data_IF_124205273223
#
_entry.id   IF_124205273223
#
_cell.length_a   1.000
_cell.length_b   1.000
_cell.length_c   1.000
_cell.angle_alpha   90.00
_cell.angle_beta   90.00
_cell.angle_gamma   90.00
#
_symmetry.space_group_name_H-M   'P 1'
#
loop_
_entity.id
_entity.type
_entity.pdbx_description
1 polymer ?
#
# COMPACT_ATOMS: atom_id res chain seq x y z
N UNK A 1 14.49 -2.61 7.30
CA UNK A 1 14.66 -1.20 7.81
C UNK A 1 15.99 -0.82 6.49
N UNK A 2 17.26 -1.75 6.15
CA UNK A 2 17.89 -1.55 5.47
C UNK A 2 18.00 -1.41 3.85
N UNK A 3 16.75 -2.28 3.42
CA UNK A 3 16.18 -2.07 2.29
C UNK A 3 15.52 -0.56 2.04
N UNK A 4 15.06 -0.07 2.74
CA UNK A 4 14.43 1.08 2.74
C UNK A 4 15.40 2.83 2.63
N UNK A 5 16.53 2.33 3.57
CA UNK A 5 17.43 2.97 3.99
C UNK A 5 18.41 3.04 1.98
N UNK A 6 18.42 1.77 1.70
CA UNK A 6 18.93 2.03 0.34
C UNK A 6 18.38 2.41 -0.84
N UNK A 7 16.41 2.10 -0.61
CA UNK A 7 15.67 2.98 -1.71
C UNK A 7 16.00 4.60 -1.65
N UNK A 8 16.20 5.03 -0.20
CA UNK A 8 16.11 6.51 -0.35
C UNK A 8 17.43 7.01 -0.93
N UNK A 9 18.65 6.34 -0.47
CA UNK A 9 19.92 6.69 -0.92
C UNK A 9 19.94 6.48 -2.51
N UNK A 10 19.29 5.63 -3.09
CA UNK A 10 19.10 5.32 -4.35
C UNK A 10 18.64 6.18 -5.17
N UNK A 11 17.33 6.95 -4.18
CA UNK A 11 16.93 8.24 -4.86
C UNK A 11 17.57 9.10 -5.24
N UNK A 12 18.46 9.43 -4.41
CA UNK A 12 18.52 10.71 -3.67
C UNK A 12 20.24 10.71 -4.98
N UNK A 13 20.92 9.84 -4.93
CA UNK A 13 22.07 9.64 -5.72
C UNK A 13 21.93 9.62 -7.34
N UNK A 14 20.74 8.36 -7.73
CA UNK A 14 20.59 8.70 -8.69
C UNK A 14 19.66 8.71 -9.37
N UNK A 15 18.43 9.47 -8.98
CA UNK A 15 16.87 9.86 -9.29
C UNK A 15 17.04 11.39 -10.58
N UNK A 16 16.35 11.48 -11.29
CA UNK A 16 16.33 12.32 -12.15
C UNK A 16 15.11 13.09 -12.10
N UNK A 17 15.33 14.69 -12.50
CA UNK A 17 14.76 15.26 -11.95
C UNK A 17 12.92 15.23 -12.99
N UNK A 18 11.55 15.14 -12.26
CA UNK A 18 10.77 15.33 -12.72
C UNK A 18 9.66 16.12 -12.68
N UNK A 19 8.89 16.41 -13.17
CA UNK A 19 7.64 17.14 -12.94
C UNK A 19 6.19 16.45 -12.54
N UNK A 20 5.53 17.37 -11.95
CA UNK A 20 4.87 16.08 -11.08
C UNK A 20 3.27 17.47 -10.78
N UNK A 21 2.11 16.78 -10.56
CA UNK A 21 1.13 17.44 -10.18
C UNK A 21 1.15 18.73 -9.44
N UNK A 22 1.85 18.46 -9.01
CA UNK A 22 1.55 19.68 -7.61
C UNK A 22 2.44 21.18 -8.05
N UNK A 23 3.39 20.92 -8.84
CA UNK A 23 4.44 21.73 -9.05
C UNK A 23 5.46 21.56 -8.34
N UNK A 24 5.71 20.92 -7.42
CA UNK A 24 6.43 21.27 -6.29
C UNK A 24 8.16 20.59 -6.66
N UNK A 25 7.53 19.64 -7.86
CA UNK A 25 9.33 18.70 -8.33
C UNK A 25 9.13 17.75 -7.67
N UNK A 26 9.97 16.79 -8.18
CA UNK A 26 10.52 15.34 -7.87
C UNK A 26 12.11 14.87 -8.40
N UNK A 27 12.42 14.12 -7.63
CA UNK A 27 13.70 13.49 -8.43
C UNK A 27 13.18 12.29 -8.28
N UNK A 28 13.46 11.24 -9.42
CA UNK A 28 12.57 9.63 -9.08
C UNK A 28 13.52 8.69 -9.71
N UNK A 29 13.25 7.44 -9.30
CA UNK A 29 14.06 6.21 -10.25
C UNK A 29 12.92 5.23 -10.82
N UNK A 30 12.93 4.93 -11.74
CA UNK A 30 11.60 3.98 -12.00
C UNK A 30 12.20 2.53 -12.16
N UNK A 31 11.48 1.73 -11.75
CA UNK A 31 11.64 0.16 -11.17
C UNK A 31 12.62 0.08 -10.09
N UNK A 32 11.51 -0.51 -8.87
CA UNK A 32 12.48 -0.67 -7.28
C UNK A 32 11.79 -2.00 -6.56
N UNK A 33 12.80 -2.57 -6.32
CA UNK A 33 11.78 -3.87 -5.16
C UNK A 33 12.61 -3.94 -3.98
N UNK A 34 12.12 -3.88 -3.16
CA UNK A 34 12.63 -4.23 -1.38
C UNK A 34 11.33 -5.53 -0.98
N UNK A 35 11.90 -6.02 -0.19
CA UNK A 35 11.64 -7.11 0.56
C UNK A 35 12.14 -7.21 2.16
N UNK A 36 10.61 -7.98 3.01
CA UNK A 36 10.68 -7.40 4.68
C UNK A 36 10.34 -8.77 4.86
N UNK A 37 11.22 -9.54 5.64
CA UNK A 37 11.21 -10.96 6.60
C UNK A 37 10.18 -10.52 7.53
N UNK A 38 9.15 -11.04 7.31
CA UNK A 38 7.95 -10.68 8.54
C UNK A 38 7.79 -11.74 9.41
N UNK A 39 9.05 -12.74 9.27
CA UNK A 39 9.01 -13.44 10.47
C UNK A 39 9.87 -13.15 11.49
N UNK A 40 10.99 -12.52 11.09
CA UNK A 40 12.11 -11.79 11.85
C UNK A 40 11.34 -10.61 12.58
N UNK A 41 10.50 -9.47 12.23
CA UNK A 41 10.09 -8.72 12.50
C UNK A 41 8.91 -7.95 11.50
N UNK A 42 7.82 -6.75 12.69
CA UNK A 42 6.77 -6.58 11.59
C UNK A 42 7.93 -5.10 11.27
N UNK A 43 7.73 -4.87 10.13
CA UNK A 43 8.74 -3.31 9.41
C UNK A 43 7.86 -2.50 9.70
N UNK A 44 7.84 -1.69 10.61
CA UNK A 44 7.74 -0.36 11.07
C UNK A 44 8.84 0.14 11.33
N UNK A 45 8.85 1.72 9.88
CA UNK A 45 10.18 2.08 9.82
C UNK A 45 10.81 3.20 11.17
N UNK A 46 11.42 3.92 11.49
CA UNK A 46 11.67 4.46 12.73
C UNK A 46 12.45 5.90 12.16
N UNK A 47 12.88 5.64 10.71
CA UNK A 47 13.48 6.93 10.19
C UNK A 47 12.69 8.48 10.44
N UNK A 48 10.72 8.12 10.11
CA UNK A 48 10.24 8.94 10.34
C UNK A 48 9.16 8.81 11.50
N UNK A 49 8.50 9.04 12.30
CA UNK A 49 7.20 8.99 13.06
C UNK A 49 5.92 8.10 12.33
N UNK A 50 5.97 6.86 12.15
CA UNK A 50 4.33 6.62 11.78
C UNK A 50 3.23 6.78 12.69
N UNK A 51 2.34 7.33 12.34
CA UNK A 51 1.26 7.06 13.26
C UNK A 51 0.51 6.11 13.10
N UNK A 52 0.60 4.72 13.60
CA UNK A 52 0.25 3.15 13.17
C UNK A 52 -1.35 3.37 13.13
N UNK A 53 -1.79 3.59 14.50
CA UNK A 53 -3.26 3.66 14.37
C UNK A 53 -3.85 4.21 13.48
N UNK A 54 -3.18 5.01 12.17
CA UNK A 54 -3.97 5.59 10.95
C UNK A 54 -4.01 4.66 9.92
N UNK A 55 -2.17 3.71 9.92
CA UNK A 55 -2.58 2.69 9.09
C UNK A 55 -3.37 1.35 9.41
N UNK A 56 -3.64 1.43 10.90
CA UNK A 56 -4.50 0.28 10.95
C UNK A 56 -5.96 0.77 10.70
N UNK A 57 -6.78 1.82 10.63
CA UNK A 57 -7.96 2.54 10.58
C UNK A 57 -7.94 2.53 9.22
N UNK A 58 -7.17 2.79 8.38
CA UNK A 58 -7.40 2.92 6.95
C UNK A 58 -7.21 1.67 6.28
N UNK A 59 -6.82 0.65 6.90
CA UNK A 59 -6.42 -0.58 6.52
C UNK A 59 -8.09 -1.45 6.64
N UNK A 60 -8.44 -0.96 7.73
CA UNK A 60 -9.74 -1.52 8.25
C UNK A 60 -10.95 -1.15 7.39
N UNK A 61 -10.79 -0.11 7.24
CA UNK A 61 -11.51 1.10 6.15
C UNK A 61 -11.52 0.17 4.94
N UNK A 62 -10.93 0.01 4.21
CA UNK A 62 -10.46 -0.54 3.00
C UNK A 62 -11.20 -1.49 3.08
N UNK A 63 -11.01 -2.37 4.03
CA UNK A 63 -11.76 -4.47 4.17
C UNK A 63 -12.72 -4.02 4.66
N UNK A 64 -13.48 -2.84 5.24
CA UNK A 64 -14.69 -2.70 4.75
C UNK A 64 -15.55 -2.63 3.81
N UNK A 65 -14.89 -2.27 2.95
CA UNK A 65 -15.40 -1.70 1.33
C UNK A 65 -16.10 -0.17 1.33
N UNK A 66 -15.74 0.67 2.46
CA UNK A 66 -16.32 1.58 2.42
C UNK A 66 -15.53 2.82 1.66
N UNK A 67 -16.13 3.95 1.07
CA UNK A 67 -15.58 4.87 0.36
C UNK A 67 -15.64 5.91 1.16
N UNK A 68 -16.54 6.48 2.68
CA UNK A 68 -16.89 7.66 2.81
C UNK A 68 -15.99 7.84 4.47
N UNK A 69 -15.39 9.07 3.72
CA UNK A 69 -14.24 9.20 5.09
C UNK A 69 -15.23 9.45 6.53
N UNK A 70 -16.25 9.24 6.97
CA UNK A 70 -16.61 9.67 8.22
C UNK A 70 -16.15 8.43 9.40
N UNK A 71 -15.93 6.96 9.03
CA UNK A 71 -15.45 6.12 10.30
C UNK A 71 -14.00 6.69 10.08
N UNK A 72 -12.74 6.93 9.07
CA UNK A 72 -11.81 7.46 9.72
C UNK A 72 -11.59 8.53 10.65
N UNK A 73 -12.46 9.55 10.14
CA UNK A 73 -12.76 10.80 11.40
C UNK A 73 -13.47 10.57 12.39
N UNK A 74 -14.30 9.75 12.60
CA UNK A 74 -14.85 9.29 14.30
C UNK A 74 -13.22 8.59 14.79
N UNK A 75 -12.99 7.68 14.16
CA UNK A 75 -11.40 7.18 14.86
C UNK A 75 -9.88 8.36 15.03
N UNK A 76 -10.31 9.18 14.53
CA UNK A 76 -9.62 10.51 14.50
C UNK A 76 -8.14 10.57 13.78
N UNK A 77 -8.46 9.94 12.32
CA UNK A 77 -7.62 9.76 11.27
C UNK A 77 -8.17 10.68 10.30
N UNK A 78 -7.22 11.22 10.03
CA UNK A 78 -7.65 12.60 8.38
C UNK A 78 -6.59 12.60 7.48
N UNK A 79 -5.94 11.02 6.95
CA UNK A 79 -5.12 11.07 6.06
C UNK A 79 -5.66 11.21 4.41
N UNK A 80 -6.93 11.44 4.39
CA UNK A 80 -7.98 11.50 3.73
C UNK A 80 -8.94 12.65 3.61
N UNK A 81 -8.89 13.43 4.09
CA UNK A 81 -9.65 14.70 4.51
C UNK A 81 -9.67 15.26 3.31
N UNK A 82 -8.56 15.86 2.43
CA UNK A 82 -8.32 17.10 1.50
C UNK A 82 -8.65 16.16 0.44
N UNK A 83 -9.03 14.92 -0.26
CA UNK A 83 -9.28 14.08 -1.16
C UNK A 83 -10.91 14.40 -1.20
N UNK A 84 -11.59 14.13 -0.06
CA UNK A 84 -13.19 13.99 0.08
C UNK A 84 -13.50 15.16 -0.76
N UNK A 85 -14.74 14.58 -0.79
CA UNK A 85 -15.98 15.54 -1.42
C UNK A 85 -16.31 16.43 -0.03
N UNK A 86 -17.63 17.23 -0.39
CA UNK A 86 -18.30 17.74 0.60
C UNK A 86 -19.41 16.76 1.54
N UNK A 87 -19.43 15.64 0.92
CA UNK A 87 -20.56 14.63 1.60
C UNK A 87 -19.10 13.45 2.31
N UNK A 88 -17.96 13.75 2.01
CA UNK A 88 -17.16 12.93 2.22
C UNK A 88 -16.59 11.23 1.71
N UNK A 89 -17.18 11.44 0.94
CA UNK A 89 -17.05 10.52 -0.08
C UNK A 89 -15.83 10.58 -1.35
N UNK A 90 -14.96 9.65 -1.54
CA UNK A 90 -13.54 9.33 -2.62
C UNK A 90 -14.61 9.11 -3.96
N UNK A 91 -15.46 8.74 -4.34
CA UNK A 91 -15.81 7.70 -5.18
C UNK A 91 -15.12 6.55 -4.96
N UNK A 92 -15.19 5.69 -6.15
CA UNK A 92 -15.02 4.07 -6.01
C UNK A 92 -13.54 3.95 -6.04
N UNK A 93 -13.29 4.08 -5.09
CA UNK A 93 -11.73 3.95 -4.07
C UNK A 93 -11.49 2.26 -3.83
N UNK A 94 -10.15 2.13 -3.25
CA UNK A 94 -9.82 0.91 -2.70
C UNK A 94 -10.64 -0.03 -2.32
N UNK A 95 -11.47 0.43 -1.06
CA UNK A 95 -12.33 -0.79 -0.56
C UNK A 95 -13.37 -0.91 -1.20
N UNK A 96 -13.85 -0.24 -2.15
CA UNK A 96 -15.09 -0.44 -3.22
C UNK A 96 -14.77 -1.92 -4.03
N UNK A 97 -13.14 -1.54 -4.89
CA UNK A 97 -12.91 -2.15 -5.86
C UNK A 97 -12.44 -3.78 -5.24
N UNK A 98 -12.10 -3.79 -4.00
CA UNK A 98 -11.70 -4.37 -3.32
C UNK A 98 -12.55 -5.76 -2.58
N UNK A 99 -13.70 -5.31 -2.12
CA UNK A 99 -15.10 -5.63 -1.52
C UNK A 99 -16.11 -5.88 -2.61
N UNK A 100 -16.55 -5.09 -3.74
CA UNK A 100 -17.47 -4.77 -4.43
C UNK A 100 -17.29 -4.52 -5.98
N UNK A 101 -16.55 -4.83 -6.25
CA UNK A 101 -15.90 -4.73 -7.59
C UNK A 101 -17.07 -5.28 -8.89
N UNK A 102 -17.58 -4.47 -9.31
CA UNK A 102 -19.16 -4.16 -10.21
C UNK A 102 -18.70 -5.32 -11.94
N UNK A 103 -19.12 -6.46 -11.51
CA UNK A 103 -18.85 -7.12 -12.80
C UNK A 103 -20.24 -6.94 -13.70
N UNK A 104 -20.25 -7.57 -15.16
CA UNK A 104 -21.46 -7.88 -15.68
C UNK A 104 -22.70 -8.14 -15.37
N UNK A 105 -22.80 -9.07 -14.33
CA UNK A 105 -24.03 -9.81 -13.58
C UNK A 105 -24.09 -9.72 -12.30
N UNK A 106 -22.96 -9.51 -11.82
CA UNK A 106 -22.20 -9.83 -10.00
C UNK A 106 -21.52 -8.71 -9.82
N UNK A 107 -21.40 -8.92 -8.27
CA UNK A 107 -20.85 -8.05 -7.77
C UNK A 107 -19.29 -9.09 -7.20
N UNK A 108 -18.30 -8.66 -7.44
CA UNK A 108 -17.08 -9.58 -7.18
C UNK A 108 -16.48 -9.17 -5.45
N UNK A 109 -16.46 -9.70 -4.63
CA UNK A 109 -15.43 -9.49 -3.08
C UNK A 109 -14.17 -10.00 -3.03
N UNK A 110 -13.46 -9.63 -3.76
CA UNK A 110 -11.87 -10.35 -3.71
C UNK A 110 -11.30 -10.51 -2.71
N UNK A 111 -11.39 -9.64 -1.86
CA UNK A 111 -10.62 -10.36 -0.53
C UNK A 111 -11.45 -11.63 0.09
N UNK A 112 -12.53 -11.69 -0.19
CA UNK A 112 -13.11 -12.81 0.48
C UNK A 112 -13.14 -14.22 -0.49
N UNK A 113 -12.78 -13.74 -2.25
CA UNK A 113 -12.69 -14.58 -2.80
C UNK A 113 -11.61 -15.62 -2.53
N UNK A 114 -10.23 -14.55 -2.21
CA UNK A 114 -8.63 -14.43 -2.25
C UNK A 114 -8.47 -15.31 -0.67
N UNK A 115 -9.16 -15.31 0.04
CA UNK A 115 -8.81 -15.83 1.59
C UNK A 115 -9.71 -17.37 1.12
N UNK A 116 -10.85 -17.55 0.38
CA UNK A 116 -11.52 -18.87 -0.05
C UNK A 116 -9.98 -19.55 -1.13
N UNK A 117 -9.46 -18.98 -1.86
CA UNK A 117 -8.95 -19.41 -2.95
C UNK A 117 -7.32 -19.79 -2.47
N UNK A 118 -7.49 -19.27 -0.90
CA UNK A 118 -5.88 -19.96 -0.20
C UNK A 118 -5.87 -21.21 0.36
N UNK A 119 -6.93 -20.85 0.84
CA UNK A 119 -7.59 -22.32 1.60
C UNK A 119 -7.71 -23.61 0.99
N UNK A 120 -8.71 -23.19 0.16
CA UNK A 120 -8.93 -24.51 -1.36
C UNK A 120 -7.94 -25.02 -1.88
N UNK A 121 -6.40 -23.73 -2.37
CA UNK A 121 -5.78 -23.92 -3.30
C UNK A 121 -4.46 -23.26 -2.98
N UNK A 122 -3.33 -23.38 -2.07
CA UNK A 122 -2.54 -22.55 -1.83
C UNK A 122 -1.76 -22.74 -3.19
N UNK A 123 -1.41 -24.14 -3.96
CA UNK A 123 -0.77 -23.23 -5.26
C UNK A 123 -1.49 -22.52 -5.92
N UNK A 124 -2.19 -22.33 -5.90
CA UNK A 124 -2.64 -21.33 -7.38
C UNK A 124 -1.70 -19.93 -7.36
N UNK A 125 -1.80 -19.37 -8.48
CA UNK A 125 -1.46 -18.59 -8.76
C UNK A 125 -1.94 -17.28 -9.39
N UNK A 126 -3.26 -17.55 -8.76
CA UNK A 126 -4.21 -16.31 -9.17
C UNK A 126 -4.66 -15.32 -8.04
N UNK A 127 -4.30 -15.72 -6.52
CA UNK A 127 -4.36 -15.11 -5.80
C UNK A 127 -4.20 -13.66 -5.54
N UNK A 128 -4.92 -13.04 -6.45
CA UNK A 128 -4.98 -11.21 -6.85
C UNK A 128 -6.18 -10.80 -6.06
N UNK A 129 -5.56 -9.67 -5.75
CA UNK A 129 -6.46 -8.21 -5.48
C UNK A 129 -6.22 -7.03 -6.58
N UNK A 130 -7.02 -6.93 -7.06
CA UNK A 130 -6.86 -5.49 -7.88
C UNK A 130 -7.72 -4.27 -7.28
N UNK A 131 -6.93 -3.01 -7.11
CA UNK A 131 -7.69 -1.87 -7.17
C UNK A 131 -8.02 -0.72 -8.46
N UNK A 132 -6.93 -1.38 -9.22
CA UNK A 132 -7.29 -0.64 -10.61
C UNK A 132 -8.18 -0.87 -11.95
N UNK A 133 -9.48 -0.49 -11.17
CA UNK A 133 -10.46 -0.78 -12.07
C UNK A 133 -10.42 0.51 -13.78
N UNK A 134 -10.51 0.45 -14.50
CA UNK A 134 -9.99 0.90 -15.79
C UNK A 134 -11.64 2.19 -15.99
N UNK A 135 -12.79 1.52 -15.93
CA UNK A 135 -14.08 2.16 -15.66
C UNK A 135 -14.28 3.10 -14.89
N UNK A 136 -13.65 2.53 -13.69
CA UNK A 136 -14.06 3.50 -12.37
C UNK A 136 -13.13 4.78 -12.00
N UNK A 137 -11.79 4.67 -13.07
CA UNK A 137 -10.59 5.31 -12.36
C UNK A 137 -10.97 7.11 -12.59
N UNK A 138 -11.76 7.48 -13.64
CA UNK A 138 -12.34 8.89 -13.96
C UNK A 138 -13.59 9.10 -12.36
N UNK A 139 -13.90 8.37 -12.05
CA UNK A 139 -15.14 8.68 -10.71
C UNK A 139 -14.18 8.89 -9.14
N UNK A 140 -12.80 8.63 -9.39
CA UNK A 140 -12.22 8.52 -8.37
C UNK A 140 -11.39 9.82 -8.11
N UNK A 141 -11.79 9.97 -6.40
CA UNK A 141 -10.61 11.18 -6.12
C UNK A 141 -9.34 11.36 -6.31
N UNK A 142 -8.55 10.17 -6.45
CA UNK A 142 -7.66 9.82 -6.45
C UNK A 142 -7.32 8.34 -6.98
N UNK A 143 -6.78 8.04 -8.35
CA UNK A 143 -6.54 6.85 -8.64
C UNK A 143 -5.65 5.83 -7.90
N UNK A 144 -5.83 4.86 -8.05
CA UNK A 144 -4.52 4.05 -6.78
C UNK A 144 -3.45 4.10 -7.31
N UNK A 145 -2.85 4.05 -6.35
CA UNK A 145 -1.24 4.19 -5.74
C UNK A 145 -0.61 2.86 -6.35
N UNK A 146 -1.08 2.16 -5.08
CA UNK A 146 -1.12 1.02 -4.88
C UNK A 146 -2.26 -0.15 -5.65
N UNK A 147 -1.44 -0.75 -6.94
CA UNK A 147 -2.97 -1.29 -7.68
C UNK A 147 -3.33 -2.64 -7.71
N UNK A 148 -2.34 -3.28 -7.83
CA UNK A 148 -2.39 -4.61 -6.87
C UNK A 148 -1.33 -5.35 -6.15
N UNK A 149 -1.84 -6.40 -5.39
CA UNK A 149 -1.42 -7.19 -4.62
C UNK A 149 -1.80 -8.89 -4.62
N UNK A 150 -0.29 -9.47 -4.67
CA UNK A 150 -1.18 -10.73 -4.83
C UNK A 150 -0.47 -11.88 -3.67
N UNK A 151 -0.42 -13.02 -3.32
CA UNK A 151 -0.52 -13.50 -2.13
C UNK A 151 0.11 -15.04 -2.81
N UNK A 152 1.16 -15.74 -2.00
CA UNK A 152 1.75 -16.51 -2.77
C UNK A 152 1.84 -17.02 -1.34
N UNK A 153 1.47 -18.40 -1.51
CA UNK A 153 2.02 -19.78 -0.01
C UNK A 153 3.02 -20.61 -0.85
N UNK A 154 4.02 -20.79 0.37
CA UNK A 154 5.03 -22.14 0.45
C UNK A 154 5.58 -21.91 1.95
N UNK A 155 5.78 -23.78 2.12
CA UNK A 155 6.13 -24.33 3.21
C UNK A 155 5.01 -23.80 4.45
N UNK A 156 3.87 -23.54 4.70
CA UNK A 156 2.97 -23.16 5.38
C UNK A 156 2.98 -21.81 5.67
N UNK A 157 3.38 -21.09 4.70
CA UNK A 157 3.55 -19.81 5.16
C UNK A 157 3.14 -18.87 3.86
N UNK A 158 2.58 -17.78 4.20
CA UNK A 158 2.42 -16.30 3.46
C UNK A 158 3.39 -15.72 3.06
N UNK A 159 3.45 -15.38 1.94
CA UNK A 159 3.66 -13.96 1.66
C UNK A 159 2.63 -12.80 0.37
N UNK A 160 3.16 -11.43 0.78
CA UNK A 160 2.40 -10.75 -0.43
C UNK A 160 3.56 -10.07 -1.08
N UNK A 161 2.92 -9.98 -2.08
CA UNK A 161 3.31 -8.55 -3.01
C UNK A 161 2.96 -8.15 -3.72
N UNK A 162 3.09 -6.70 -3.05
CA UNK A 162 2.24 -5.47 -4.05
C UNK A 162 3.06 -4.35 -4.86
N UNK A 163 2.40 -4.49 -6.15
CA UNK A 163 2.91 -3.30 -7.20
C UNK A 163 2.10 -1.88 -6.62
N UNK A 164 3.09 -0.77 -6.19
CA UNK A 164 2.57 0.18 -6.17
C UNK A 164 3.33 1.12 -7.55
N UNK A 165 2.27 1.87 -8.71
CA UNK A 165 2.58 2.57 -9.89
C UNK A 165 3.42 3.95 -9.49
N UNK A 166 2.85 4.53 -8.18
CA UNK A 166 3.67 5.66 -7.59
C UNK A 166 3.69 5.96 -6.14
N UNK A 167 5.13 5.85 -6.04
CA UNK A 167 5.64 5.62 -4.33
C UNK A 167 6.42 6.65 -4.13
N UNK A 168 5.54 7.52 -3.23
CA UNK A 168 6.29 8.89 -2.62
C UNK A 168 6.83 8.07 -1.56
N UNK A 169 8.50 8.19 -1.76
CA UNK A 169 9.19 7.19 -0.66
C UNK A 169 9.15 7.88 0.81
N UNK A 170 9.38 9.09 0.86
CA UNK A 170 9.32 9.95 1.94
C UNK A 170 8.03 9.85 2.82
N UNK A 171 6.91 10.03 2.20
CA UNK A 171 5.76 10.14 3.35
C UNK A 171 4.39 8.99 2.78
N UNK A 172 4.57 8.21 1.71
CA UNK A 172 3.60 7.52 1.70
C UNK A 172 4.04 5.65 2.01
N UNK A 173 5.68 5.37 0.97
CA UNK A 173 5.75 4.55 1.31
C UNK A 173 5.81 3.70 2.62
N UNK A 174 6.64 4.35 3.86
CA UNK A 174 6.54 3.54 5.34
C UNK A 174 5.48 3.42 6.03
N UNK A 175 4.05 4.35 5.09
CA UNK A 175 2.77 3.77 5.97
C UNK A 175 1.81 2.26 4.78
N UNK A 176 2.62 2.39 3.99
CA UNK A 176 2.42 0.85 2.66
C UNK A 176 2.76 0.15 2.72
N UNK A 177 3.98 0.23 3.77
CA UNK A 177 4.93 -1.10 4.18
C UNK A 177 3.88 -1.54 5.59
N UNK A 178 3.83 -0.78 6.13
CA UNK A 178 3.42 -0.94 7.36
C UNK A 178 1.82 -1.78 6.80
N UNK A 179 0.99 -0.86 6.30
CA UNK A 179 -0.68 -1.56 5.92
C UNK A 179 -0.71 -2.88 5.40
N UNK A 180 0.37 -3.22 4.49
CA UNK A 180 0.77 -3.95 3.35
C UNK A 180 0.81 -5.32 4.29
N UNK A 181 1.68 -5.06 5.58
CA UNK A 181 2.28 -6.10 6.38
C UNK A 181 1.57 -6.29 7.29
N UNK A 182 0.56 -5.72 7.80
CA UNK A 182 -0.64 -5.60 8.89
C UNK A 182 -1.55 -6.87 7.82
N UNK A 183 -2.04 -6.20 7.01
CA UNK A 183 -2.72 -7.28 5.57
C UNK A 183 -2.84 -8.58 5.88
N UNK A 184 -1.06 -8.95 5.21
CA UNK A 184 -0.38 -9.92 5.37
C UNK A 184 -0.64 -10.81 6.83
N UNK A 185 -0.17 -9.99 8.06
CA UNK A 185 -0.57 -10.85 9.06
C UNK A 185 -1.77 -11.21 9.48
N UNK A 186 -2.86 -10.60 8.86
CA UNK A 186 -4.28 -10.45 9.06
C UNK A 186 -4.72 -12.13 8.41
N UNK A 187 -4.51 -12.11 6.89
CA UNK A 187 -4.62 -12.82 6.18
C UNK A 187 -4.16 -14.43 6.11
N UNK A 188 -2.54 -14.87 6.79
CA UNK A 188 -2.09 -15.15 7.15
C UNK A 188 -2.59 -15.99 8.66
N UNK A 189 -2.91 -15.58 9.22
CA UNK A 189 -4.01 -15.69 10.64
C UNK A 189 -5.51 -16.45 10.39
N UNK A 190 -5.94 -16.18 9.51
CA UNK A 190 -7.52 -16.06 8.59
C UNK A 190 -7.56 -17.76 7.77
N UNK A 191 -6.20 -17.39 7.40
CA UNK A 191 -5.59 -19.20 6.53
C UNK A 191 -4.99 -19.96 7.36
N UNK A 192 -4.62 -19.88 8.73
CA UNK A 192 -4.19 -20.83 9.68
C UNK A 192 -2.45 -21.03 8.98
N UNK A 193 -2.19 -20.06 8.63
CA UNK A 193 -0.96 -20.24 7.85
C UNK A 193 0.32 -18.79 8.72
N UNK A 194 1.70 -19.25 9.07
CA UNK A 194 2.39 -18.26 9.30
C UNK A 194 2.96 -16.93 7.79
N UNK A 195 3.42 -16.33 8.68
CA UNK A 195 3.51 -15.08 7.54
C UNK A 195 5.16 -15.49 7.38
N UNK A 196 5.32 -15.00 6.07
CA UNK A 196 6.69 -14.98 5.14
C UNK A 196 6.90 -13.99 4.95
N UNK A 197 7.34 -13.22 3.53
CA UNK A 197 7.52 -12.20 3.24
C UNK A 197 6.68 -10.95 2.82
N UNK A 198 6.82 -9.50 3.00
CA UNK A 198 6.32 -8.64 2.19
C UNK A 198 7.22 -8.44 1.01
N UNK A 199 7.19 -8.02 0.17
CA UNK A 199 7.57 -7.57 -1.08
C UNK A 199 7.06 -6.52 -1.81
N UNK A 200 7.70 -5.48 -2.02
CA UNK A 200 7.28 -4.12 -2.20
C UNK A 200 7.82 -3.89 -3.74
N UNK A 201 7.31 -4.14 -4.50
CA UNK A 201 7.59 -3.61 -5.85
C UNK A 201 7.03 -2.10 -6.31
N UNK A 202 7.70 -1.09 -6.55
CA UNK A 202 7.55 0.44 -7.33
C UNK A 202 8.06 0.36 -8.54
N UNK A 203 6.68 1.05 -9.17
CA UNK A 203 6.90 1.91 -10.26
C UNK A 203 8.08 3.28 -10.40
N UNK A 204 7.18 4.48 -10.33
CA UNK A 204 7.88 5.54 -9.75
C UNK A 204 8.30 6.06 -8.47
N UNK A 205 9.12 5.61 -7.83
CA UNK A 205 9.87 5.60 -6.73
C UNK A 205 10.37 7.36 -6.78
N UNK A 206 9.64 8.11 -6.08
CA UNK A 206 9.92 9.49 -6.29
C UNK A 206 10.42 10.21 -4.37
N UNK A 207 11.05 11.13 -4.76
CA UNK A 207 10.95 12.20 -3.67
C UNK A 207 10.95 13.20 -3.86
N UNK A 208 10.20 13.99 -3.49
CA UNK A 208 9.43 15.69 -3.35
C UNK A 208 11.00 16.07 -3.18
N UNK A 209 11.07 17.48 -4.46
CA UNK A 209 12.15 18.03 -3.62
C UNK A 209 11.91 19.01 -2.37
N UNK A 210 11.08 18.96 -1.82
CA UNK A 210 11.38 19.77 -0.33
C UNK A 210 11.18 18.82 0.90
N UNK A 211 11.21 17.93 0.29
CA UNK A 211 11.39 16.67 1.89
C UNK A 211 13.32 15.99 1.50
N UNK A 212 14.18 16.73 0.70
CA UNK A 212 14.98 16.09 0.51
C UNK A 212 15.91 16.53 2.33
N UNK A 213 15.72 17.36 2.61
CA UNK A 213 16.57 17.43 3.49
C UNK A 213 16.35 16.48 4.76
N UNK A 214 14.85 16.45 5.13
CA UNK A 214 14.43 15.51 6.22
C UNK A 214 14.73 13.64 5.54
N UNK A 215 14.56 13.81 4.52
CA UNK A 215 15.11 12.08 3.86
C UNK A 215 16.35 12.51 4.17
N UNK A 216 17.78 12.92 3.82
CA UNK A 216 19.12 12.87 4.51
C UNK A 216 19.23 13.05 6.07
N UNK A 217 18.75 13.66 6.57
CA UNK A 217 18.42 13.56 8.03
C UNK A 217 17.54 12.04 8.83
N UNK A 218 16.42 11.66 8.08
CA UNK A 218 16.26 10.23 8.28
C UNK A 218 17.29 8.80 7.49
N UNK A 219 18.12 8.68 6.43
CA UNK A 219 19.24 8.36 6.25
C UNK A 219 20.27 8.83 8.11
N UNK A 220 21.17 9.29 8.11
CA UNK A 220 21.90 9.81 8.75
C UNK A 220 21.71 9.00 10.04
N UNK A 221 20.94 9.58 10.61
CA UNK A 221 19.94 9.23 12.31
C UNK A 221 19.77 7.86 12.60
N UNK A 222 19.63 6.73 11.27
CA UNK A 222 19.48 5.60 11.29
C UNK A 222 20.18 4.75 11.96
N UNK A 223 19.64 4.26 12.60
CA UNK A 223 20.69 2.96 13.76
C UNK A 223 21.57 1.83 12.40
#
# INVERSE_FOLDING_TARGET
MQEYLDLLEKVKNSGKPKGDRTGTGTISVFGHQMRFNLEDSFPLLTTKKIHFKSVAYELLWFLKGDTNINYLKENGVSIWDEWADENGDLGPVYGKQWRKWEGKNNIHDQVTEVIKQIKDNPDSRRHIVSAWNVADIPSMALAPCHILFQFYVQDGKLSCQLYQRSADIFLGVPFNIASYSLLTHMIANICDLKVGEFVHTLGDAHLYTNHLEQAEDGIRDSP
#
